data_IF_717270621101
#
_entry.id   IF_717270621101
#
_cell.length_a   1.000
_cell.length_b   1.000
_cell.length_c   1.000
_cell.angle_alpha   90.00
_cell.angle_beta   90.00
_cell.angle_gamma   90.00
#
_symmetry.space_group_name_H-M   'P 1'
#
loop_
_entity.id
_entity.type
_entity.pdbx_description
1 polymer ?
#
# COMPACT_ATOMS: atom_id res chain seq x y z
N UNK A 1 -32.90 24.78 1.58
CA UNK A 1 -32.14 23.98 2.55
C UNK A 1 -32.10 22.67 2.01
N UNK A 2 -31.13 22.25 1.17
CA UNK A 2 -30.58 21.00 1.07
C UNK A 2 -29.84 20.21 2.78
N UNK A 3 -30.43 19.59 3.36
CA UNK A 3 -29.62 19.43 4.73
C UNK A 3 -28.20 17.88 4.18
N UNK A 4 -27.69 18.34 4.61
CA UNK A 4 -26.82 17.78 4.55
C UNK A 4 -26.67 15.97 4.80
N UNK A 5 -26.67 15.14 3.61
CA UNK A 5 -27.01 13.60 4.35
C UNK A 5 -25.63 12.99 4.11
N UNK A 6 -24.59 13.81 4.26
CA UNK A 6 -23.06 12.80 3.96
C UNK A 6 -22.88 12.52 5.33
N UNK A 7 -23.54 12.46 6.67
CA UNK A 7 -22.75 12.67 7.62
C UNK A 7 -22.97 11.30 8.69
N UNK A 8 -23.56 10.23 7.70
CA UNK A 8 -24.07 8.79 8.54
C UNK A 8 -22.80 7.80 7.67
N UNK A 9 -21.90 7.68 7.13
CA UNK A 9 -20.76 7.39 6.62
C UNK A 9 -19.88 6.89 7.10
N UNK A 10 -19.69 7.18 8.71
CA UNK A 10 -18.15 7.26 9.80
C UNK A 10 -18.08 5.77 10.26
N UNK A 11 -19.65 4.90 10.26
CA UNK A 11 -19.27 3.99 10.99
C UNK A 11 -19.45 2.30 10.00
N UNK A 12 -19.38 2.87 8.51
CA UNK A 12 -19.45 1.38 7.18
C UNK A 12 -18.36 1.35 6.40
N UNK A 13 -16.87 2.44 6.36
CA UNK A 13 -15.96 1.98 5.82
C UNK A 13 -15.60 1.67 5.95
N UNK A 14 -15.07 0.18 6.58
CA UNK A 14 -13.92 -0.68 7.35
C UNK A 14 -12.93 -0.60 5.99
N UNK A 15 -12.85 -0.32 5.07
CA UNK A 15 -11.99 -0.43 4.10
C UNK A 15 -12.09 -0.34 2.30
N UNK A 16 -12.43 1.44 2.62
CA UNK A 16 -12.41 2.29 1.06
C UNK A 16 -11.59 3.29 1.84
N UNK A 17 -10.94 3.54 2.10
CA UNK A 17 -10.12 5.18 2.44
C UNK A 17 -11.12 5.71 3.60
N UNK A 18 -10.63 5.64 4.96
CA UNK A 18 -10.77 5.96 5.90
C UNK A 18 -10.77 7.73 5.52
N UNK A 19 -11.75 8.11 5.02
CA UNK A 19 -11.81 9.61 5.33
C UNK A 19 -11.39 10.10 6.58
N UNK A 20 -10.20 11.01 6.01
CA UNK A 20 -9.74 11.62 7.64
C UNK A 20 -10.86 12.44 8.01
N UNK A 21 -10.45 12.40 9.11
CA UNK A 21 -11.82 13.10 10.34
C UNK A 21 -11.62 14.60 9.11
N UNK A 22 -13.06 15.30 8.77
CA UNK A 22 -13.10 16.36 8.26
C UNK A 22 -12.05 17.48 9.13
N UNK A 23 -11.15 17.21 9.90
CA UNK A 23 -10.16 17.95 10.84
C UNK A 23 -8.94 17.89 10.05
N UNK A 24 -8.63 16.36 9.71
CA UNK A 24 -7.02 16.52 9.11
C UNK A 24 -6.95 16.67 7.85
N UNK A 25 -6.54 17.61 7.46
CA UNK A 25 -5.75 18.22 6.15
C UNK A 25 -4.85 17.79 5.55
N UNK A 26 -3.99 16.77 6.61
CA UNK A 26 -2.85 16.13 5.98
C UNK A 26 -2.76 14.66 6.84
N UNK A 27 -1.68 13.71 5.99
CA UNK A 27 -1.37 12.04 6.33
C UNK A 27 -0.46 12.67 6.05
N UNK A 28 0.11 11.37 7.43
CA UNK A 28 1.35 10.83 6.71
C UNK A 28 1.57 9.14 7.27
N UNK A 29 2.53 8.44 6.64
CA UNK A 29 2.80 7.07 6.61
C UNK A 29 4.22 6.93 6.14
N UNK A 30 4.40 5.54 6.32
CA UNK A 30 5.64 4.61 5.71
C UNK A 30 5.33 4.05 4.00
N UNK A 31 5.77 4.51 3.24
CA UNK A 31 4.62 3.75 1.83
C UNK A 31 5.79 3.00 1.05
N UNK A 32 7.40 2.73 1.85
CA UNK A 32 8.14 2.16 1.57
C UNK A 32 8.98 1.83 2.28
N UNK A 33 9.46 0.49 2.74
CA UNK A 33 10.56 -0.32 3.64
C UNK A 33 11.10 -1.14 3.02
N UNK A 34 12.14 -1.16 3.12
CA UNK A 34 13.27 -2.10 2.69
C UNK A 34 15.04 -2.01 3.52
N UNK A 35 15.24 -3.36 3.80
CA UNK A 35 16.09 -3.53 4.64
C UNK A 35 17.05 -4.52 4.29
N UNK A 36 18.49 -4.75 4.89
CA UNK A 36 19.30 -6.16 4.22
C UNK A 36 19.66 -6.75 5.52
N UNK A 37 20.26 -7.50 6.13
CA UNK A 37 21.11 -8.55 6.86
C UNK A 37 21.86 -9.55 6.52
N UNK A 38 22.51 -9.86 7.22
CA UNK A 38 23.39 -11.39 7.26
C UNK A 38 22.37 -12.38 7.21
N UNK A 39 22.78 -13.07 6.36
CA UNK A 39 21.70 -14.48 5.97
C UNK A 39 22.89 -15.32 7.25
N UNK A 40 22.77 -15.27 8.63
CA UNK A 40 23.40 -16.37 9.27
C UNK A 40 22.31 -17.53 9.87
N UNK A 41 22.22 -18.48 8.88
CA UNK A 41 21.85 -19.55 9.44
C UNK A 41 22.46 -20.77 8.95
N UNK A 42 22.98 -21.58 10.57
CA UNK A 42 23.09 -23.05 9.90
C UNK A 42 21.94 -23.74 9.92
N UNK A 43 21.88 -24.82 8.76
CA UNK A 43 20.98 -25.80 8.65
C UNK A 43 21.07 -26.81 9.78
N UNK A 44 20.13 -27.37 10.27
CA UNK A 44 19.97 -28.16 11.70
C UNK A 44 20.34 -29.52 10.89
N UNK A 45 20.89 -31.05 11.82
CA UNK A 45 20.55 -32.02 10.94
C UNK A 45 19.58 -32.40 10.73
N UNK A 46 19.38 -32.76 9.54
CA UNK A 46 17.96 -33.51 8.65
C UNK A 46 16.95 -31.91 8.27
N UNK A 47 17.19 -30.51 8.60
CA UNK A 47 16.60 -29.26 8.03
C UNK A 47 16.89 -29.30 6.49
N UNK A 48 15.94 -29.16 5.65
CA UNK A 48 16.32 -28.43 4.51
C UNK A 48 16.46 -27.04 4.38
N UNK A 49 17.54 -26.21 3.49
CA UNK A 49 17.41 -24.80 3.17
C UNK A 49 16.38 -24.27 3.44
N UNK A 50 14.87 -24.50 3.10
CA UNK A 50 14.06 -23.44 3.07
C UNK A 50 13.46 -23.55 4.46
N UNK A 51 13.91 -24.14 5.06
CA UNK A 51 13.50 -24.43 6.82
C UNK A 51 14.28 -23.60 7.55
N UNK A 52 15.30 -23.58 7.26
CA UNK A 52 16.43 -22.75 8.01
C UNK A 52 15.92 -21.60 7.65
N UNK A 53 15.55 -20.76 6.55
CA UNK A 53 15.55 -19.39 5.99
C UNK A 53 14.06 -19.30 6.60
N UNK A 54 13.40 -19.91 6.78
CA UNK A 54 11.72 -20.07 7.51
C UNK A 54 11.94 -19.30 8.87
N UNK A 55 13.34 -20.20 9.79
CA UNK A 55 13.45 -20.15 10.43
C UNK A 55 14.04 -18.91 11.22
N UNK A 56 15.27 -18.05 9.95
CA UNK A 56 15.54 -17.14 10.57
C UNK A 56 14.70 -15.93 10.16
N UNK A 57 13.73 -15.84 9.56
CA UNK A 57 12.67 -14.55 9.30
C UNK A 57 11.01 -15.00 10.10
N UNK A 58 11.37 -15.91 10.70
CA UNK A 58 10.30 -16.08 11.75
C UNK A 58 9.96 -14.99 12.74
N UNK A 59 11.25 -14.38 13.46
CA UNK A 59 10.54 -13.22 14.59
C UNK A 59 9.57 -12.04 12.99
N UNK A 60 10.19 -11.83 11.91
CA UNK A 60 9.67 -11.01 11.29
C UNK A 60 8.09 -11.32 10.59
N UNK A 61 7.93 -12.53 10.50
CA UNK A 61 6.60 -13.00 10.24
C UNK A 61 5.68 -12.70 11.26
N UNK A 62 6.15 -13.34 12.42
CA UNK A 62 5.45 -12.62 13.91
C UNK A 62 4.89 -11.57 13.97
N UNK A 63 5.81 -10.46 13.56
CA UNK A 63 4.93 -9.29 13.61
C UNK A 63 4.46 -8.82 12.76
N UNK A 64 4.86 -9.20 11.53
CA UNK A 64 3.88 -9.21 10.25
C UNK A 64 2.54 -9.72 10.07
N UNK A 65 2.41 -10.57 11.39
CA UNK A 65 1.04 -11.63 11.76
C UNK A 65 1.19 -12.06 10.76
N UNK A 66 1.55 -12.85 9.91
CA UNK A 66 1.82 -13.73 8.84
C UNK A 66 2.45 -15.28 9.00
N UNK A 67 2.17 -16.18 8.75
CA UNK A 67 1.50 -18.08 8.66
C UNK A 67 3.39 -18.40 8.17
N UNK A 68 4.01 -18.75 8.52
CA UNK A 68 5.18 -18.87 7.41
C UNK A 68 5.43 -20.18 6.79
N UNK A 69 4.55 -20.91 6.83
CA UNK A 69 4.27 -21.63 5.78
C UNK A 69 2.76 -20.70 4.33
N UNK A 70 2.48 -19.78 4.46
CA UNK A 70 2.13 -19.42 3.47
C UNK A 70 2.56 -18.48 2.47
N UNK A 71 3.56 -19.09 2.04
CA UNK A 71 4.04 -18.32 0.64
C UNK A 71 4.41 -18.84 -0.67
N UNK A 72 4.48 -18.45 -1.38
CA UNK A 72 4.91 -18.33 -3.09
C UNK A 72 6.34 -18.27 -3.21
N UNK A 73 6.82 -19.12 -3.97
CA UNK A 73 8.33 -19.38 -4.10
C UNK A 73 8.19 -18.30 -5.54
N UNK A 74 9.96 -17.59 -5.76
CA UNK A 74 9.85 -16.83 -7.04
C UNK A 74 11.28 -16.32 -7.53
N UNK A 75 11.25 -16.24 -8.45
CA UNK A 75 13.32 -15.63 -9.15
C UNK A 75 13.34 -14.16 -8.22
N UNK A 76 14.89 -14.59 -7.62
CA UNK A 76 15.31 -13.21 -7.17
C UNK A 76 15.18 -12.02 -7.93
N UNK A 77 15.97 -11.08 -8.03
CA UNK A 77 15.98 -9.77 -8.38
C UNK A 77 17.19 -9.33 -7.88
N UNK A 78 18.65 -8.74 -9.16
CA UNK A 78 20.05 -7.83 -8.48
C UNK A 78 20.78 -9.24 -7.97
N UNK A 79 21.36 -9.50 -6.90
CA UNK A 79 22.45 -10.21 -6.22
C UNK A 79 21.63 -11.49 -5.89
N UNK A 80 20.38 -11.30 -5.53
CA UNK A 80 19.03 -12.27 -4.64
C UNK A 80 18.93 -13.34 -5.66
N UNK A 81 19.36 -14.72 -5.78
CA UNK A 81 18.46 -16.12 -6.55
C UNK A 81 16.95 -16.09 -6.46
N UNK A 82 16.94 -15.76 -5.20
CA UNK A 82 15.56 -16.90 -4.65
C UNK A 82 14.78 -15.68 -4.12
N UNK A 83 13.46 -15.68 -4.25
CA UNK A 83 12.35 -14.74 -3.55
C UNK A 83 11.18 -15.57 -2.71
N UNK A 84 11.06 -15.63 -1.80
CA UNK A 84 9.91 -15.73 -1.06
C UNK A 84 9.00 -14.51 -0.98
N UNK A 85 7.31 -14.77 -1.38
CA UNK A 85 6.37 -13.54 -0.91
C UNK A 85 5.34 -14.16 -0.23
N UNK A 86 4.93 -13.44 1.32
CA UNK A 86 4.20 -13.94 2.08
C UNK A 86 2.85 -12.89 1.56
N UNK A 87 1.75 -13.22 1.46
CA UNK A 87 0.24 -12.36 1.91
C UNK A 87 0.78 -11.45 0.77
N UNK A 88 0.91 -12.05 -0.29
CA UNK A 88 1.41 -11.37 -1.81
C UNK A 88 2.04 -10.24 -2.12
N UNK A 89 2.42 -9.52 -0.64
CA UNK A 89 3.07 -8.37 -0.53
C UNK A 89 4.19 -8.43 0.28
N UNK A 90 4.44 -9.04 1.10
CA UNK A 90 5.95 -8.77 2.04
C UNK A 90 7.11 -9.95 1.09
N UNK A 91 8.17 -9.44 0.96
CA UNK A 91 8.87 -9.78 -0.10
C UNK A 91 10.04 -9.87 0.87
N UNK A 92 10.86 -11.52 1.00
CA UNK A 92 12.17 -11.57 1.13
C UNK A 92 13.11 -12.39 0.08
N UNK A 93 14.11 -11.89 0.12
CA UNK A 93 14.77 -11.82 -0.99
C UNK A 93 16.25 -12.46 -0.71
N UNK A 94 16.94 -14.00 -0.96
CA UNK A 94 17.91 -14.26 -0.78
C UNK A 94 19.24 -14.79 -1.43
N UNK A 95 20.20 -14.67 -0.95
CA UNK A 95 21.53 -15.03 -2.29
C UNK A 95 21.75 -16.11 -2.04
N UNK A 96 21.29 -17.65 -1.63
CA UNK A 96 21.43 -18.65 -2.27
C UNK A 96 21.22 -19.86 -0.87
N UNK A 97 21.45 -21.17 -1.17
CA UNK A 97 20.94 -22.09 -0.23
C UNK A 97 22.25 -21.79 1.07
N UNK A 98 21.37 -21.90 2.36
CA UNK A 98 22.30 -21.64 3.17
C UNK A 98 23.45 -22.65 3.57
N UNK A 99 23.54 -23.71 2.78
CA UNK A 99 24.39 -24.70 2.96
C UNK A 99 26.10 -24.11 2.82
N UNK A 100 25.94 -22.69 1.92
CA UNK A 100 27.38 -22.26 1.35
C UNK A 100 27.98 -20.92 2.52
N UNK A 101 27.05 -20.88 3.55
CA UNK A 101 27.37 -20.11 4.46
C UNK A 101 28.51 -19.87 5.07
N UNK A 102 29.43 -21.07 4.93
CA UNK A 102 30.79 -21.14 5.52
C UNK A 102 32.03 -19.86 5.34
N UNK A 103 32.00 -19.75 3.61
CA UNK A 103 33.02 -19.06 3.64
C UNK A 103 32.74 -17.37 3.03
N UNK A 104 31.54 -17.11 2.72
CA UNK A 104 31.44 -15.73 2.32
C UNK A 104 29.78 -15.27 2.87
N UNK A 105 29.94 -14.20 4.14
CA UNK A 105 28.53 -13.44 4.41
C UNK A 105 27.70 -13.37 3.13
N UNK A 106 26.57 -14.50 3.62
CA UNK A 106 25.84 -13.95 2.64
C UNK A 106 24.10 -13.53 2.85
N UNK A 107 23.67 -12.30 2.53
CA UNK A 107 22.46 -11.68 2.87
C UNK A 107 21.43 -12.01 2.30
N UNK A 108 20.16 -11.59 3.36
CA UNK A 108 19.03 -11.29 2.80
C UNK A 108 18.39 -9.81 2.68
N UNK A 109 17.45 -9.79 2.33
CA UNK A 109 16.79 -8.59 1.83
C UNK A 109 15.46 -8.96 2.16
N UNK A 110 15.10 -7.68 2.64
CA UNK A 110 13.20 -7.77 3.11
C UNK A 110 12.78 -6.07 2.40
N UNK A 111 11.98 -6.32 1.61
CA UNK A 111 11.09 -5.43 0.84
C UNK A 111 9.81 -5.34 1.19
N UNK A 112 8.72 -3.65 1.57
CA UNK A 112 7.37 -3.91 1.45
C UNK A 112 7.35 -2.95 0.57
N UNK A 113 6.62 -3.04 -0.11
CA UNK A 113 5.69 -1.75 -1.23
C UNK A 113 5.46 -0.68 -0.26
N UNK A 114 4.73 0.30 -1.51
CA UNK A 114 3.55 0.77 -0.04
C UNK A 114 2.40 0.76 -0.04
N UNK A 115 1.84 -1.16 -1.15
CA UNK A 115 0.57 -1.94 -0.52
C UNK A 115 0.96 -2.66 0.37
N UNK A 116 2.53 -3.34 0.48
CA UNK A 116 2.50 -4.15 1.95
C UNK A 116 2.68 -3.07 3.00
N UNK A 117 3.20 -1.75 3.45
CA UNK A 117 3.45 -0.62 4.35
C UNK A 117 1.54 -0.93 4.48
N UNK A 118 0.92 -0.60 3.61
CA UNK A 118 -0.54 -0.31 4.08
C UNK A 118 -1.10 -1.41 5.22
N UNK A 119 -1.00 -2.97 4.27
CA UNK A 119 -1.23 -3.95 4.63
C UNK A 119 -0.78 -4.19 6.02
N UNK A 120 0.07 -4.31 6.52
CA UNK A 120 1.05 -3.82 7.58
C UNK A 120 -0.15 -3.39 8.48
N UNK A 121 -0.02 -2.19 8.34
CA UNK A 121 -0.89 -1.28 9.09
C UNK A 121 -2.31 -1.63 9.14
N UNK A 122 -2.96 -2.09 7.86
CA UNK A 122 -3.91 -2.79 8.70
C UNK A 122 -4.22 -3.84 9.56
N UNK A 123 -2.97 -4.62 9.59
CA UNK A 123 -3.56 -5.96 10.52
C UNK A 123 -3.44 -5.18 12.02
N UNK A 124 -2.74 -3.79 12.30
CA UNK A 124 -2.99 -3.58 13.56
C UNK A 124 -3.96 -2.40 13.45
N UNK A 125 -5.23 -2.56 13.30
CA UNK A 125 -6.27 -1.46 13.05
C UNK A 125 -6.61 -0.61 14.44
N UNK A 126 -6.20 -1.90 15.63
CA UNK A 126 -6.96 -1.67 16.91
C UNK A 126 -5.75 -1.04 17.90
N UNK A 127 -5.06 -0.58 16.99
CA UNK A 127 -3.92 0.25 17.85
C UNK A 127 -4.03 1.59 16.64
N UNK A 128 -4.51 2.83 17.60
CA UNK A 128 -4.13 4.20 16.85
C UNK A 128 -3.00 4.80 16.75
N UNK A 129 -1.75 3.64 17.22
CA UNK A 129 -0.35 3.96 17.06
C UNK A 129 0.55 3.56 15.97
N UNK A 130 1.56 4.17 15.37
CA UNK A 130 2.90 3.20 14.73
C UNK A 130 3.53 2.17 15.37
N UNK A 131 3.10 1.95 16.83
CA UNK A 131 3.88 1.10 17.71
C UNK A 131 4.39 -0.12 16.97
N UNK A 132 3.47 -0.56 16.40
CA UNK A 132 3.43 -2.04 15.42
C UNK A 132 5.16 -1.89 14.95
N UNK A 133 5.14 -0.59 14.06
CA UNK A 133 6.17 -0.12 13.65
C UNK A 133 7.72 -0.21 14.05
N UNK A 134 7.21 0.07 15.33
CA UNK A 134 8.49 -0.15 16.37
C UNK A 134 8.52 -1.34 17.06
N UNK A 135 7.73 -2.48 16.82
CA UNK A 135 7.94 -3.36 17.23
C UNK A 135 8.71 -4.31 16.25
N UNK A 136 8.64 -3.67 14.85
CA UNK A 136 9.24 -4.55 13.59
C UNK A 136 10.43 -4.14 13.79
N UNK A 137 11.15 -2.55 14.16
CA UNK A 137 12.13 -2.26 13.97
C UNK A 137 13.08 -2.73 15.32
N UNK A 138 12.38 -3.68 16.35
CA UNK A 138 13.24 -3.80 17.50
C UNK A 138 13.41 -5.41 16.98
N UNK A 139 12.92 -6.19 16.30
CA UNK A 139 13.10 -7.73 15.84
C UNK A 139 14.37 -7.03 14.56
N UNK A 140 14.12 -5.98 13.56
CA UNK A 140 14.85 -5.75 12.62
C UNK A 140 16.25 -5.47 13.45
N UNK A 141 16.39 -4.68 14.16
CA UNK A 141 17.75 -4.10 14.39
C UNK A 141 18.65 -5.16 15.15
N UNK A 142 17.71 -7.00 16.05
CA UNK A 142 18.42 -7.93 16.21
C UNK A 142 19.48 -8.82 15.27
N UNK A 143 19.10 -8.54 13.87
CA UNK A 143 20.04 -9.08 12.95
C UNK A 143 21.03 -8.47 12.67
N UNK A 144 22.38 -9.26 12.27
CA UNK A 144 23.45 -8.92 12.02
C UNK A 144 23.71 -8.48 11.30
N UNK A 145 24.55 -7.66 10.87
CA UNK A 145 24.92 -6.87 9.36
C UNK A 145 23.17 -5.42 9.19
N UNK A 146 22.77 -5.69 9.52
CA UNK A 146 21.78 -4.58 9.70
C UNK A 146 21.62 -3.29 9.00
N UNK A 147 21.30 -3.44 8.37
CA UNK A 147 21.18 -2.11 7.10
C UNK A 147 19.97 -1.81 5.94
N UNK A 148 19.23 -0.62 6.48
CA UNK A 148 17.98 0.13 5.92
C UNK A 148 18.35 0.37 4.67
N UNK A 149 17.95 -0.23 3.55
CA UNK A 149 17.78 0.09 2.29
C UNK A 149 17.35 1.70 1.81
N UNK A 150 16.01 1.50 2.45
CA UNK A 150 15.14 2.60 1.58
C UNK A 150 14.13 2.69 2.35
N UNK A 151 13.90 4.16 2.80
CA UNK A 151 12.50 4.50 3.63
C UNK A 151 11.77 5.35 2.91
N UNK A 152 10.31 5.35 2.19
CA UNK A 152 9.77 6.88 1.92
C UNK A 152 8.85 6.93 2.70
N UNK A 153 8.68 8.67 2.97
CA UNK A 153 7.90 9.16 4.24
C UNK A 153 7.20 10.28 3.66
N UNK A 154 5.96 9.95 3.15
CA UNK A 154 4.78 10.73 2.50
C UNK A 154 4.36 11.60 2.99
N UNK A 155 3.85 12.45 2.50
CA UNK A 155 2.67 13.53 3.10
C UNK A 155 2.00 13.71 2.14
N UNK A 156 0.29 13.07 2.43
CA UNK A 156 -0.58 13.28 1.65
C UNK A 156 -1.12 14.82 2.05
N UNK A 157 -1.64 15.60 1.35
CA UNK A 157 -2.43 16.95 1.19
C UNK A 157 -3.80 16.62 0.77
N UNK A 158 -5.03 17.45 1.51
CA UNK A 158 -5.99 15.97 0.71
C UNK A 158 -6.38 17.79 0.30
N UNK A 159 -6.14 18.82 0.94
CA UNK A 159 -6.67 19.89 0.63
C UNK A 159 -5.77 21.51 -0.07
N UNK A 160 -4.66 21.63 -0.87
CA UNK A 160 -3.92 22.16 -0.73
C UNK A 160 -3.78 23.77 -0.44
N UNK A 161 -4.94 23.76 1.17
CA UNK A 161 -4.87 25.47 1.41
C UNK A 161 -3.63 25.71 1.83
N UNK A 162 -2.92 25.27 1.83
CA UNK A 162 -1.29 26.00 2.67
C UNK A 162 -0.41 26.44 1.79
N UNK A 163 0.03 25.21 1.08
CA UNK A 163 0.48 25.04 -0.22
C UNK A 163 -0.16 24.40 -1.30
N UNK A 164 -0.16 24.85 -2.41
CA UNK A 164 -0.70 23.95 -3.44
C UNK A 164 0.40 23.45 -4.26
N UNK A 165 0.32 22.62 -5.17
CA UNK A 165 1.07 22.29 -6.52
C UNK A 165 1.73 23.23 -6.99
N UNK A 166 0.86 24.16 -7.83
CA UNK A 166 1.14 25.11 -8.24
C UNK A 166 2.31 25.80 -7.22
N UNK A 167 1.78 26.32 -6.37
CA UNK A 167 2.66 27.07 -5.45
C UNK A 167 4.17 26.40 -5.30
N UNK A 168 3.95 25.25 -5.24
CA UNK A 168 5.48 24.83 -4.61
C UNK A 168 6.31 24.72 -5.75
N UNK A 169 5.55 24.04 -7.18
CA UNK A 169 6.44 24.29 -8.76
C UNK A 169 6.61 25.97 -8.83
N UNK A 170 5.72 26.44 -8.88
CA UNK A 170 6.33 27.95 -8.74
C UNK A 170 7.43 28.70 -8.11
N UNK A 171 7.37 28.41 -7.20
CA UNK A 171 8.56 28.59 -6.14
C UNK A 171 10.13 27.78 -6.38
N UNK A 172 9.63 26.80 -7.37
CA UNK A 172 10.72 25.74 -7.75
C UNK A 172 11.60 26.86 -9.06
N UNK A 173 10.70 26.95 -10.02
CA UNK A 173 10.94 27.37 -10.81
C UNK A 173 11.35 29.47 -10.97
N UNK A 174 10.97 29.82 -9.90
CA UNK A 174 11.11 30.97 -9.52
C UNK A 174 13.11 30.82 -8.43
N UNK A 175 13.36 29.96 -8.55
CA UNK A 175 14.46 29.45 -7.92
C UNK A 175 14.41 29.82 -6.67
N UNK A 176 13.53 30.29 -5.97
CA UNK A 176 13.24 30.42 -4.62
C UNK A 176 13.32 29.18 -3.89
N UNK A 177 14.20 28.52 -3.80
CA UNK A 177 14.06 27.63 -2.72
C UNK A 177 15.74 27.29 -2.44
N UNK A 178 15.45 26.57 -1.22
CA UNK A 178 16.94 25.81 -1.13
C UNK A 178 16.85 24.53 -0.83
N UNK A 179 17.92 23.42 -1.62
CA UNK A 179 17.61 22.26 -1.54
C UNK A 179 19.17 21.51 -1.68
N UNK A 180 19.05 20.61 -1.26
CA UNK A 180 20.50 19.27 -0.94
C UNK A 180 20.55 18.82 -2.57
N UNK A 181 19.70 19.40 -3.57
CA UNK A 181 19.56 18.43 -4.85
C UNK A 181 19.49 19.41 -6.01
N UNK A 182 20.88 19.33 -6.89
CA UNK A 182 20.66 20.53 -8.21
C UNK A 182 20.44 20.28 -8.93
N UNK A 183 18.45 19.34 -9.16
CA UNK A 183 18.25 19.57 -10.26
C UNK A 183 16.58 18.73 -9.87
N UNK A 184 15.76 19.50 -11.08
CA UNK A 184 14.29 18.82 -11.01
C UNK A 184 13.63 18.72 -12.09
N UNK A 185 12.74 18.09 -12.44
CA UNK A 185 11.81 17.63 -13.58
C UNK A 185 10.63 17.84 -13.20
N UNK A 186 9.86 18.06 -13.93
CA UNK A 186 8.31 18.38 -14.29
C UNK A 186 7.82 18.19 -15.17
N UNK A 187 6.46 16.95 -15.03
CA UNK A 187 6.12 15.60 -15.63
C UNK A 187 4.46 16.35 -15.40
N UNK A 188 4.12 16.43 -16.95
CA UNK A 188 2.59 16.43 -17.21
C UNK A 188 2.35 15.39 -18.49
N UNK A 189 1.28 15.25 -17.82
CA UNK A 189 0.82 13.78 -19.00
C UNK A 189 -0.97 14.31 -19.26
N UNK A 190 -1.24 14.25 -20.37
CA UNK A 190 -2.21 14.70 -20.89
C UNK A 190 -2.51 14.19 -22.27
N UNK A 191 -3.92 13.56 -22.25
CA UNK A 191 -4.75 13.07 -23.73
C UNK A 191 -4.84 14.03 -24.68
N UNK A 192 -4.66 13.55 -25.80
CA UNK A 192 -4.17 14.29 -26.93
C UNK A 192 -5.48 14.94 -27.57
N UNK A 193 -6.79 14.53 -27.73
CA UNK A 193 -7.45 14.72 -28.01
C UNK A 193 -8.82 15.98 -27.43
N UNK A 194 -8.24 15.95 -26.08
CA UNK A 194 -9.52 17.02 -25.06
C UNK A 194 -8.41 17.82 -24.00
N UNK A 195 -6.78 17.69 -23.91
CA UNK A 195 -5.79 17.73 -22.94
C UNK A 195 -6.33 17.61 -21.73
N UNK A 196 -7.06 16.34 -21.51
CA UNK A 196 -7.75 15.86 -20.00
C UNK A 196 -6.44 15.33 -19.26
N UNK A 197 -6.44 15.85 -18.44
CA UNK A 197 -4.84 15.76 -17.68
C UNK A 197 -4.98 14.36 -16.86
N UNK A 198 -3.98 13.63 -17.17
CA UNK A 198 -3.98 12.19 -16.60
C UNK A 198 -2.52 12.28 -15.56
N UNK A 199 -1.80 13.17 -14.98
CA UNK A 199 -1.43 12.86 -13.90
C UNK A 199 0.17 14.33 -14.10
N UNK A 200 0.39 14.76 -13.11
CA UNK A 200 1.27 16.09 -12.96
C UNK A 200 1.96 15.43 -11.85
N UNK A 201 3.37 15.85 -12.10
CA UNK A 201 4.51 15.79 -11.05
C UNK A 201 5.68 16.37 -10.89
N UNK A 202 6.25 16.74 -9.76
CA UNK A 202 7.53 17.45 -10.17
C UNK A 202 8.39 16.38 -9.31
N UNK A 203 9.65 15.92 -9.88
CA UNK A 203 10.85 15.06 -8.84
C UNK A 203 12.20 16.08 -8.88
N UNK A 204 12.76 16.44 -7.61
CA UNK A 204 13.71 17.00 -6.87
C UNK A 204 14.77 16.33 -6.75
N UNK A 205 16.02 16.13 -7.29
CA UNK A 205 17.27 15.06 -7.46
C UNK A 205 16.74 14.17 -8.46
N UNK A 206 17.78 13.36 -8.36
CA UNK A 206 18.22 11.88 -8.65
C UNK A 206 17.83 10.89 -8.48
N UNK A 207 16.94 9.63 -9.11
CA UNK A 207 16.72 8.61 -8.60
C UNK A 207 18.15 7.46 -7.69
N UNK A 208 19.30 7.85 -8.47
CA UNK A 208 20.87 7.18 -7.75
C UNK A 208 21.09 8.01 -6.81
N UNK A 209 19.69 9.05 -6.63
CA UNK A 209 20.85 9.87 -5.43
C UNK A 209 20.46 9.56 -3.65
N UNK A 210 20.84 9.32 -2.60
CA UNK A 210 20.32 9.30 -1.36
C UNK A 210 19.12 9.80 -1.01
N UNK A 211 18.59 10.68 -1.42
CA UNK A 211 17.75 11.44 -1.44
C UNK A 211 16.77 12.23 -2.88
N UNK A 212 15.55 11.82 -2.86
CA UNK A 212 14.47 12.71 -3.61
C UNK A 212 13.26 12.85 -3.37
N UNK A 213 12.91 13.79 -3.52
CA UNK A 213 11.62 14.51 -3.67
C UNK A 213 10.42 14.21 -4.32
N UNK A 214 9.07 13.54 -4.92
CA UNK A 214 8.54 13.91 -5.63
C UNK A 214 7.07 14.20 -5.13
N UNK A 215 6.63 15.11 -5.82
CA UNK A 215 5.07 16.21 -5.74
C UNK A 215 4.27 15.28 -7.00
N UNK A 216 3.19 14.50 -6.59
CA UNK A 216 2.16 14.51 -7.77
C UNK A 216 1.14 14.28 -7.26
N UNK A 217 0.19 14.31 -8.08
CA UNK A 217 -1.43 14.14 -7.78
C UNK A 217 -1.81 13.07 -7.85
N UNK A 218 -1.69 12.30 -6.56
CA UNK A 218 -2.29 10.80 -6.19
C UNK A 218 -3.34 10.53 -6.30
N UNK A 219 -4.43 11.65 -6.28
CA UNK A 219 -5.54 11.56 -6.71
C UNK A 219 -6.11 10.60 -8.09
N UNK A 220 -5.23 11.64 -8.93
CA UNK A 220 -5.37 11.08 -10.73
C UNK A 220 -4.38 9.91 -10.77
N UNK A 221 -3.44 9.61 -10.13
CA UNK A 221 -2.74 8.21 -10.16
C UNK A 221 -3.89 7.36 -9.41
N UNK A 222 -4.53 7.29 -8.56
CA UNK A 222 -5.35 6.17 -8.06
C UNK A 222 -6.57 6.22 -9.17
N UNK A 223 -6.92 7.09 -9.71
CA UNK A 223 -8.31 7.18 -10.68
C UNK A 223 -7.69 6.36 -12.39
N UNK A 224 -6.41 6.67 -12.45
CA UNK A 224 -5.67 6.37 -13.47
C UNK A 224 -5.99 4.04 -13.23
N UNK A 225 -5.49 4.15 -12.14
CA UNK A 225 -5.25 2.80 -11.76
C UNK A 225 -6.77 2.30 -11.16
N UNK A 226 -7.76 2.72 -11.49
CA UNK A 226 -9.09 2.47 -11.53
C UNK A 226 -9.82 2.18 -9.87
N UNK A 227 -8.97 2.93 -9.11
CA UNK A 227 -9.30 3.22 -7.83
C UNK A 227 -10.63 4.43 -7.77
N UNK A 228 -11.73 4.55 -6.96
CA UNK A 228 -12.51 5.85 -6.59
C UNK A 228 -11.91 6.40 -5.66
N UNK A 229 -11.64 7.71 -5.76
CA UNK A 229 -11.15 8.68 -4.52
C UNK A 229 -12.39 9.27 -3.68
N UNK A 230 -12.29 9.51 -2.53
CA UNK A 230 -13.14 10.34 -2.10
C UNK A 230 -12.30 12.19 -2.15
N UNK A 231 -11.32 12.24 -2.76
CA UNK A 231 -11.03 13.70 -1.62
C UNK A 231 -11.09 14.51 -3.57
N UNK A 232 -11.33 15.33 -3.50
CA UNK A 232 -11.24 16.68 -4.75
C UNK A 232 -9.88 17.16 -4.47
N UNK A 233 -9.62 16.92 -3.33
CA UNK A 233 -7.49 17.72 -4.08
C UNK A 233 -6.73 16.36 -3.30
N UNK A 234 -5.90 15.90 -3.49
CA UNK A 234 -5.17 14.85 -3.00
C UNK A 234 -3.84 15.17 -3.88
N UNK A 235 -2.76 15.68 -2.98
CA UNK A 235 -1.31 15.78 -3.54
C UNK A 235 -0.67 14.71 -3.08
N UNK A 236 0.28 14.31 -3.28
CA UNK A 236 1.49 13.94 -1.78
C UNK A 236 2.87 14.12 -2.41
N UNK A 237 3.46 14.57 -1.05
CA UNK A 237 5.01 15.25 -1.27
C UNK A 237 5.44 13.76 -0.37
N UNK A 238 6.31 13.22 -1.24
CA UNK A 238 6.85 11.91 -1.12
C UNK A 238 9.03 12.06 -0.76
N UNK A 239 8.86 11.84 0.29
CA UNK A 239 10.29 11.75 0.16
C UNK A 239 11.14 10.46 0.87
N UNK A 240 11.97 10.17 -0.49
CA UNK A 240 12.47 8.73 -0.44
C UNK A 240 14.00 8.85 -0.25
N UNK A 241 14.26 8.26 0.80
CA UNK A 241 15.52 8.18 1.72
C UNK A 241 15.98 6.80 1.45
N UNK A 242 17.20 6.32 0.35
CA UNK A 242 17.85 5.56 0.37
C UNK A 242 19.00 5.38 0.97
N UNK A 243 20.25 4.48 1.11
CA UNK A 243 21.27 4.21 1.29
C UNK A 243 22.20 4.78 1.22
N UNK A 244 22.83 5.06 1.20
CA UNK A 244 24.23 6.03 0.59
C UNK A 244 25.51 5.64 1.51
N UNK A 245 26.58 6.48 0.90
CA UNK A 245 27.98 6.51 1.83
C UNK A 245 27.65 6.68 3.04
N UNK A 246 26.97 8.13 3.15
CA UNK A 246 26.23 7.99 4.76
C UNK A 246 25.41 7.53 5.87
N UNK A 247 25.19 5.95 4.65
CA UNK A 247 23.88 5.31 5.51
C UNK A 247 22.75 6.39 5.98
N UNK A 248 22.48 7.26 5.14
CA UNK A 248 21.07 8.18 5.57
C UNK A 248 19.91 7.01 5.63
N UNK A 249 19.18 6.86 5.23
CA UNK A 249 18.14 5.27 5.26
C UNK A 249 18.67 4.96 7.15
N UNK A 250 19.24 4.33 6.88
CA UNK A 250 19.71 3.26 8.27
C UNK A 250 19.22 4.58 9.55
N UNK A 251 20.28 5.99 9.38
CA UNK A 251 20.36 6.65 10.17
C UNK A 251 19.02 7.88 10.64
N UNK A 252 18.12 7.37 9.54
CA UNK A 252 16.36 8.12 9.42
C UNK A 252 15.95 6.82 10.58
N UNK A 253 16.30 5.76 9.62
CA UNK A 253 15.05 4.70 10.51
C UNK A 253 15.76 4.59 12.10
N UNK A 254 16.82 4.98 12.06
CA UNK A 254 17.14 5.07 13.99
C UNK A 254 16.54 6.60 14.58
N UNK A 255 16.49 7.08 13.91
CA UNK A 255 15.37 8.86 14.25
C UNK A 255 14.27 8.08 15.12
N UNK A 256 13.90 7.59 14.02
CA UNK A 256 12.50 6.62 13.80
C UNK A 256 11.78 5.89 15.33
N UNK A 257 13.13 4.87 15.13
CA UNK A 257 13.43 4.52 16.66
C UNK A 257 13.31 5.20 17.97
N UNK A 258 14.42 5.92 17.83
CA UNK A 258 14.08 7.22 19.18
C UNK A 258 13.14 7.84 19.23
N UNK A 259 12.02 8.12 18.56
CA UNK A 259 11.05 8.52 18.63
C UNK A 259 9.96 8.14 18.85
N UNK A 260 9.79 6.50 18.76
CA UNK A 260 9.14 5.69 19.19
C UNK A 260 8.46 5.62 17.20
N UNK A 261 8.41 5.64 16.10
CA UNK A 261 7.99 5.68 15.06
C UNK A 261 6.69 6.92 15.02
N UNK A 262 7.07 8.14 16.10
CA UNK A 262 5.94 9.25 15.89
C UNK A 262 6.47 10.11 14.20
N UNK A 263 6.23 9.63 12.89
CA UNK A 263 6.31 10.13 12.03
C UNK A 263 5.67 11.62 12.21
N UNK A 264 4.82 12.26 12.89
CA UNK A 264 4.81 13.57 12.95
C UNK A 264 5.75 14.49 13.81
N UNK A 265 6.37 13.83 14.53
CA UNK A 265 7.81 14.58 15.20
C UNK A 265 9.28 14.43 13.99
N UNK A 266 8.92 13.45 13.10
CA UNK A 266 10.41 13.30 12.92
C UNK A 266 10.30 13.69 11.01
N UNK A 267 9.43 13.49 10.41
CA UNK A 267 8.70 13.90 9.01
C UNK A 267 9.26 15.27 8.86
N UNK A 268 8.35 16.31 9.78
CA UNK A 268 8.32 17.66 9.05
C UNK A 268 10.27 18.15 8.85
N UNK A 269 10.71 17.61 9.96
CA UNK A 269 12.23 18.22 10.23
C UNK A 269 13.05 17.96 8.84
N UNK A 270 12.54 16.41 8.48
CA UNK A 270 12.94 15.90 7.20
C UNK A 270 13.05 16.03 5.97
N UNK A 271 11.78 17.23 5.85
CA UNK A 271 10.95 17.85 4.57
C UNK A 271 11.69 19.01 4.52
N UNK A 272 12.05 19.52 6.20
CA UNK A 272 13.19 21.32 6.06
C UNK A 272 14.44 20.71 5.89
N UNK A 273 15.20 20.23 6.28
CA UNK A 273 16.34 19.16 5.97
C UNK A 273 16.61 19.39 4.68
N UNK A 274 15.78 18.58 3.70
CA UNK A 274 15.88 18.37 2.40
C UNK A 274 15.53 19.32 1.67
N UNK A 275 14.40 20.17 1.58
CA UNK A 275 13.74 21.73 1.11
C UNK A 275 13.58 22.39 1.75
N UNK A 276 13.68 23.62 1.40
CA UNK A 276 13.10 24.83 1.72
C UNK A 276 12.41 25.55 1.09
N UNK A 277 11.78 26.23 0.93
CA UNK A 277 10.62 27.08 0.26
C UNK A 277 11.58 28.58 0.70
N UNK A 278 11.56 29.38 0.00
CA UNK A 278 11.84 31.20 0.64
C UNK A 278 11.52 32.16 0.37
N UNK A 279 11.25 33.11 1.04
CA UNK A 279 10.11 34.28 1.04
C UNK A 279 11.44 35.44 0.98
N UNK A 280 12.18 35.74 -0.59
CA UNK A 280 12.95 36.81 -0.61
C UNK A 280 12.64 37.98 -0.48
N UNK A 281 13.45 38.95 -0.18
CA UNK A 281 13.02 40.44 0.03
C UNK A 281 14.06 41.24 -0.94
N UNK A 282 13.78 42.42 -0.86
CA UNK A 282 14.92 43.15 -1.57
C UNK A 282 16.13 43.19 -1.04
N UNK A 283 16.16 43.24 0.22
CA UNK A 283 17.72 42.94 0.78
C UNK A 283 18.35 41.60 1.25
N UNK A 284 17.37 40.94 0.32
CA UNK A 284 18.03 39.27 0.70
C UNK A 284 17.95 38.83 -0.88
N UNK A 285 17.54 39.01 -1.71
CA UNK A 285 17.81 38.76 -3.22
C UNK A 285 19.25 38.48 -3.91
N UNK A 286 20.27 38.97 -3.31
CA UNK A 286 21.68 38.78 -3.44
C UNK A 286 22.67 38.24 -2.56
N UNK A 287 21.81 37.80 -1.54
CA UNK A 287 22.58 36.89 -0.73
C UNK A 287 22.19 35.40 -0.63
N UNK A 288 23.47 34.57 0.30
CA UNK A 288 23.02 33.23 0.13
C UNK A 288 22.16 33.18 0.65
N UNK A 289 21.49 31.96 0.18
CA UNK A 289 20.10 31.29 0.47
C UNK A 289 19.64 30.65 1.90
N UNK A 290 21.34 30.45 2.52
CA UNK A 290 20.97 30.02 3.77
C UNK A 290 20.41 31.19 4.77
N UNK A 291 20.43 32.90 4.38
CA UNK A 291 20.50 33.91 4.64
C UNK A 291 18.60 33.98 4.85
N UNK A 292 17.72 34.03 3.69
CA UNK A 292 16.90 33.98 2.73
C UNK A 292 15.80 33.65 3.80
N UNK A 293 14.93 34.03 4.34
CA UNK A 293 13.66 33.29 5.31
C UNK A 293 13.02 32.40 4.13
N UNK A 294 12.30 31.45 5.69
CA UNK A 294 11.82 30.67 5.16
C UNK A 294 10.66 31.24 4.51
N UNK A 295 9.54 30.44 3.48
CA UNK A 295 8.42 30.90 3.61
C UNK A 295 7.40 30.79 4.55
N UNK A 296 6.69 31.24 5.03
CA UNK A 296 6.07 31.29 5.81
C UNK A 296 4.98 30.15 5.87
N UNK A 297 4.14 30.04 4.63
CA UNK A 297 3.25 29.26 4.19
C UNK A 297 4.24 27.64 4.26
N UNK A 298 5.40 27.08 4.00
CA UNK A 298 5.79 26.36 4.09
C UNK A 298 6.56 25.69 5.42
N UNK A 299 6.18 26.54 6.17
CA UNK A 299 6.61 26.62 7.80
C UNK A 299 4.79 26.00 8.10
N UNK A 300 4.07 26.71 7.76
CA UNK A 300 2.99 26.67 8.43
C UNK A 300 2.24 25.39 7.84
N UNK A 301 2.43 24.65 7.06
CA UNK A 301 2.40 23.32 6.22
C UNK A 301 2.75 22.40 6.74
N UNK A 302 4.37 22.34 7.47
CA UNK A 302 5.07 21.36 8.01
C UNK A 302 4.74 21.88 9.52
N UNK A 303 4.03 22.44 9.92
CA UNK A 303 3.86 22.50 11.13
C UNK A 303 2.28 21.90 11.03
N UNK A 304 1.21 21.38 10.63
CA UNK A 304 0.17 21.27 10.43
C UNK A 304 0.46 20.16 10.41
N UNK A 305 1.36 19.36 9.43
CA UNK A 305 1.84 18.58 10.01
C UNK A 305 2.34 17.63 11.06
N UNK A 306 3.31 18.16 11.38
CA UNK A 306 3.67 17.70 13.31
C UNK A 306 2.23 17.95 13.71
N UNK A 307 1.35 18.72 13.97
CA UNK A 307 0.07 18.82 14.89
C UNK A 307 -0.80 17.75 14.69
N UNK A 308 -0.71 16.99 13.39
CA UNK A 308 -1.55 16.47 13.27
C UNK A 308 -1.66 15.09 13.96
N UNK A 309 -2.22 14.51 14.56
CA UNK A 309 -2.69 13.44 15.62
C UNK A 309 -2.96 11.66 14.10
N UNK A 310 -1.61 11.21 14.27
CA UNK A 310 -1.22 10.03 13.39
C UNK A 310 -2.89 8.88 13.67
N UNK A 311 -3.59 8.83 12.46
CA UNK A 311 -4.26 8.19 12.37
C UNK A 311 -4.19 7.13 11.80
N UNK A 312 -4.14 6.01 11.65
CA UNK A 312 -4.15 4.31 10.68
C UNK A 312 -5.48 4.89 9.89
N UNK A 313 -4.75 5.55 8.74
CA UNK A 313 -5.32 5.37 7.51
C UNK A 313 -5.86 3.90 6.72
N UNK A 314 -6.58 3.28 7.06
CA UNK A 314 -6.55 1.84 6.53
C UNK A 314 -7.41 2.25 5.15
N UNK A 315 -6.57 1.96 4.32
CA UNK A 315 -6.75 1.98 2.95
C UNK A 315 -7.07 0.29 2.57
N UNK A 316 -8.49 -0.05 2.63
CA UNK A 316 -8.73 -1.45 1.85
C UNK A 316 -8.87 -0.85 0.20
N UNK A 317 -7.53 -1.26 -0.61
CA UNK A 317 -7.86 -1.64 -2.07
C UNK A 317 -8.66 -2.82 -2.35
N UNK A 318 -10.00 -3.09 -2.05
CA UNK A 318 -10.65 -3.73 -3.14
C UNK A 318 -11.25 -2.62 -3.92
N UNK A 319 -10.92 -3.46 -5.21
CA UNK A 319 -11.93 -2.80 -6.47
C UNK A 319 -12.22 -4.44 -7.40
N UNK A 320 -13.09 -4.00 -8.11
CA UNK A 320 -13.22 -4.64 -9.05
C UNK A 320 -12.29 -5.33 -10.12
N UNK A 321 -11.34 -4.55 -10.70
CA UNK A 321 -10.10 -4.41 -10.83
C UNK A 321 -8.98 -5.44 -10.34
N UNK A 322 -9.07 -5.36 -9.18
CA UNK A 322 -8.11 -5.56 -8.49
C UNK A 322 -8.46 -7.55 -8.19
N UNK A 323 -10.04 -7.03 -8.23
CA UNK A 323 -10.22 -8.87 -8.00
C UNK A 323 -10.23 -9.33 -9.34
N UNK A 324 -10.60 -9.04 -10.60
CA UNK A 324 -10.42 -9.52 -11.87
C UNK A 324 -8.77 -10.13 -11.83
N UNK A 325 -8.28 -9.17 -12.04
CA UNK A 325 -6.58 -9.55 -11.97
C UNK A 325 -6.11 -10.75 -11.03
N UNK A 326 -6.88 -10.76 -10.37
CA UNK A 326 -6.56 -11.89 -8.97
C UNK A 326 -7.37 -12.73 -9.60
N UNK A 327 -8.26 -13.12 -10.22
CA UNK A 327 -9.08 -14.18 -10.97
C UNK A 327 -8.30 -14.74 -12.34
N UNK A 328 -8.05 -13.76 -12.69
CA UNK A 328 -6.99 -14.24 -14.21
C UNK A 328 -5.90 -14.78 -13.67
N UNK A 329 -5.46 -14.20 -12.60
CA UNK A 329 -4.10 -14.98 -12.16
C UNK A 329 -4.39 -16.22 -11.48
N UNK A 330 -4.76 -16.64 -10.38
CA UNK A 330 -5.11 -17.40 -9.58
C UNK A 330 -5.92 -18.08 -10.06
N UNK A 331 -6.88 -18.28 -10.78
CA UNK A 331 -8.08 -19.28 -10.90
C UNK A 331 -8.29 -19.23 -12.57
N UNK A 332 -7.39 -18.91 -13.63
CA UNK A 332 -7.76 -18.96 -14.98
C UNK A 332 -7.15 -20.07 -15.30
N UNK A 333 -5.87 -21.08 -14.82
CA UNK A 333 -5.88 -22.31 -14.91
C UNK A 333 -6.88 -23.30 -14.83
N UNK A 334 -7.06 -23.56 -13.00
CA UNK A 334 -8.61 -23.93 -12.55
C UNK A 334 -9.83 -24.14 -13.75
N UNK A 335 -9.70 -23.03 -13.88
CA UNK A 335 -11.37 -22.59 -15.00
C UNK A 335 -11.06 -23.36 -15.90
N UNK A 336 -10.07 -22.78 -16.90
CA UNK A 336 -9.48 -23.53 -17.90
C UNK A 336 -9.35 -25.15 -18.13
N UNK A 337 -8.93 -25.94 -16.39
CA UNK A 337 -9.23 -27.10 -16.63
C UNK A 337 -10.48 -27.99 -16.52
N UNK A 338 -11.45 -27.11 -15.98
CA UNK A 338 -12.91 -27.27 -15.79
C UNK A 338 -13.34 -27.48 -17.06
N UNK A 339 -13.17 -26.04 -17.89
CA UNK A 339 -13.79 -26.27 -19.52
C UNK A 339 -13.42 -27.20 -20.45
N UNK A 340 -11.93 -28.07 -20.26
CA UNK A 340 -11.43 -28.49 -21.17
C UNK A 340 -12.08 -30.26 -20.78
N UNK A 341 -12.84 -30.42 -19.31
CA UNK A 341 -12.74 -31.70 -19.00
C UNK A 341 -13.78 -32.18 -20.07
N UNK A 342 -14.37 -31.73 -20.81
CA UNK A 342 -15.76 -32.20 -21.18
C UNK A 342 -16.95 -32.12 -21.16
N UNK A 343 -17.56 -31.78 -19.77
CA UNK A 343 -18.33 -31.66 -18.92
C UNK A 343 -18.95 -30.12 -18.99
N UNK A 344 -19.51 -29.55 -20.28
CA UNK A 344 -19.93 -28.04 -20.27
C UNK A 344 -21.25 -27.63 -19.51
N UNK A 345 -21.38 -28.86 -18.64
CA UNK A 345 -22.67 -28.57 -17.96
C UNK A 345 -22.04 -27.86 -16.41
N UNK A 346 -21.17 -28.56 -15.89
CA UNK A 346 -20.40 -28.07 -14.38
C UNK A 346 -20.08 -26.70 -14.54
N UNK A 347 -19.66 -25.94 -15.89
CA UNK A 347 -18.89 -24.79 -15.49
C UNK A 347 -19.86 -23.70 -15.28
N UNK A 348 -21.23 -24.10 -15.67
CA UNK A 348 -22.63 -23.15 -16.08
C UNK A 348 -22.85 -23.09 -14.34
N UNK A 349 -23.03 -24.15 -13.91
CA UNK A 349 -23.76 -24.59 -13.15
C UNK A 349 -22.80 -24.18 -11.59
N UNK A 350 -21.40 -24.52 -11.78
CA UNK A 350 -20.25 -24.15 -11.13
C UNK A 350 -20.39 -22.62 -11.00
N UNK A 351 -20.49 -21.69 -11.68
CA UNK A 351 -20.45 -20.25 -11.65
C UNK A 351 -21.39 -19.62 -11.04
N UNK A 352 -22.71 -20.40 -11.21
CA UNK A 352 -23.72 -19.75 -10.01
C UNK A 352 -23.34 -19.95 -9.01
N UNK A 353 -23.65 -21.57 -8.65
CA UNK A 353 -22.58 -21.74 -7.39
C UNK A 353 -21.95 -20.93 -6.40
N UNK A 354 -20.90 -21.33 -6.78
CA UNK A 354 -19.81 -19.77 -6.87
C UNK A 354 -20.07 -18.51 -6.71
N UNK A 355 -21.08 -17.44 -7.49
CA UNK A 355 -21.79 -16.49 -6.83
C UNK A 355 -22.85 -16.88 -5.79
N UNK A 356 -23.14 -17.52 -5.27
CA UNK A 356 -23.98 -18.09 -3.87
C UNK A 356 -23.36 -18.32 -2.79
N UNK A 357 -22.37 -19.05 -3.11
CA UNK A 357 -21.17 -19.01 -1.75
C UNK A 357 -20.44 -17.56 -1.42
N UNK A 358 -19.86 -16.93 -2.37
CA UNK A 358 -19.76 -15.70 -2.68
C UNK A 358 -20.65 -14.80 -1.93
N UNK A 359 -21.72 -14.76 -2.17
CA UNK A 359 -22.94 -13.76 -1.42
C UNK A 359 -23.31 -13.63 -0.43
N UNK A 360 -22.78 -14.81 0.67
CA UNK A 360 -22.83 -15.67 2.05
C UNK A 360 -21.82 -14.84 2.71
N UNK A 361 -20.39 -14.82 1.97
CA UNK A 361 -19.03 -14.39 2.51
C UNK A 361 -19.14 -12.87 1.75
N UNK A 362 -20.06 -12.02 1.57
CA UNK A 362 -19.41 -11.22 1.27
C UNK A 362 -19.52 -10.15 2.34
N UNK A 363 -18.24 -9.10 2.28
CA UNK A 363 -18.47 -7.89 3.34
C UNK A 363 -18.68 -6.81 3.16
N UNK A 364 -18.93 -5.59 3.27
CA UNK A 364 -18.73 -4.66 3.48
C UNK A 364 -18.10 -3.83 2.35
N UNK A 365 -17.39 -4.44 2.52
CA UNK A 365 -15.57 -4.22 1.16
C UNK A 365 -16.65 -4.46 -0.37
N UNK A 366 -17.24 -5.66 -0.68
CA UNK A 366 -17.24 -6.07 -1.51
C UNK A 366 -18.15 -5.45 -2.12
N UNK A 367 -19.35 -5.19 -1.16
CA UNK A 367 -20.17 -4.34 -1.23
C UNK A 367 -19.62 -3.13 -2.19
N UNK A 368 -19.16 -2.10 -1.34
CA UNK A 368 -18.75 -1.09 -1.47
C UNK A 368 -17.69 -0.94 -2.88
N UNK A 369 -16.90 -2.20 -3.23
CA UNK A 369 -16.46 -1.98 -3.95
C UNK A 369 -17.57 -2.14 -5.82
N UNK A 370 -18.47 -2.98 -5.55
CA UNK A 370 -19.73 -3.24 -6.15
C UNK A 370 -19.96 -2.01 -6.70
N UNK A 371 -20.94 -1.05 -5.75
CA UNK A 371 -21.40 -0.05 -5.51
C UNK A 371 -20.63 0.79 -6.49
N UNK A 372 -19.13 1.04 -6.11
CA UNK A 372 -18.47 2.19 -6.63
C UNK A 372 -18.05 2.29 -8.24
N UNK A 373 -18.11 0.93 -8.57
CA UNK A 373 -18.07 0.32 -10.17
C UNK A 373 -18.98 0.61 -10.88
N UNK A 374 -20.11 0.15 -10.33
CA UNK A 374 -21.14 0.47 -10.56
C UNK A 374 -22.05 2.21 -11.16
N UNK A 375 -21.41 2.72 -9.76
CA UNK A 375 -21.80 4.24 -9.81
C UNK A 375 -20.93 4.91 -11.33
N UNK A 376 -19.40 4.95 -11.11
CA UNK A 376 -18.62 4.84 -12.51
C UNK A 376 -19.31 4.77 -13.48
N UNK A 377 -20.01 3.48 -13.60
CA UNK A 377 -20.83 3.16 -14.92
C UNK A 377 -21.92 3.65 -15.11
N UNK A 378 -22.50 4.20 -14.28
CA UNK A 378 -23.61 5.17 -14.77
C UNK A 378 -24.68 4.53 -14.19
N UNK A 379 -24.73 2.83 -13.31
CA UNK A 379 -25.72 2.40 -12.40
C UNK A 379 -25.93 2.48 -11.94
N UNK A 380 -27.12 2.27 -10.86
CA UNK A 380 -28.05 2.34 -9.50
C UNK A 380 -26.86 1.59 -8.70
N UNK A 381 -26.43 1.72 -7.51
CA UNK A 381 -26.14 1.22 -6.01
C UNK A 381 -27.03 -0.10 -5.92
N UNK A 382 -26.57 -1.33 -5.51
CA UNK A 382 -27.24 -2.68 -5.25
C UNK A 382 -27.01 -2.80 -3.85
N UNK A 383 -27.95 -2.67 -3.06
CA UNK A 383 -27.89 -3.26 -1.58
C UNK A 383 -27.81 -4.66 -1.17
N UNK A 384 -27.49 -5.02 -0.11
CA UNK A 384 -27.01 -6.04 0.57
C UNK A 384 -28.81 -7.49 -0.08
N UNK A 385 -29.70 -6.91 0.54
CA UNK A 385 -31.15 -7.11 0.27
C UNK A 385 -31.22 -7.61 -1.00
N UNK A 386 -30.84 -7.26 -2.32
CA UNK A 386 -30.91 -7.09 -3.61
C UNK A 386 -30.04 -8.37 -4.29
N UNK A 387 -28.04 -8.75 -3.35
CA UNK A 387 -28.03 -9.68 -3.32
C UNK A 387 -28.24 -10.62 -3.18
N UNK A 388 -28.83 -10.88 -1.69
CA UNK A 388 -29.85 -11.88 -1.48
C UNK A 388 -30.98 -12.73 -2.03
N UNK A 389 -31.65 -11.44 -2.90
CA UNK A 389 -32.72 -11.72 -3.68
C UNK A 389 -32.27 -12.75 -5.13
N UNK A 390 -30.86 -12.36 -5.38
CA UNK A 390 -30.70 -12.80 -6.83
C UNK A 390 -29.72 -14.11 -5.83
N UNK A 391 -29.36 -14.47 -5.10
CA UNK A 391 -28.78 -15.36 -4.59
C UNK A 391 -29.94 -16.58 -4.42
N UNK A 392 -31.18 -15.98 -3.87
CA UNK A 392 -32.49 -16.96 -3.92
C UNK A 392 -32.62 -17.34 -5.26
N UNK A 393 -32.66 -16.31 -5.92
CA UNK A 393 -33.05 -16.78 -7.25
C UNK A 393 -31.76 -17.89 -7.94
N UNK A 394 -30.44 -17.66 -7.83
CA UNK A 394 -29.76 -18.86 -8.42
C UNK A 394 -29.67 -20.04 -7.18
N UNK A 395 -30.54 -20.07 -6.41
CA UNK A 395 -30.54 -21.38 -5.16
C UNK A 395 -31.88 -21.77 -5.90
N UNK A 396 -32.87 -21.60 -6.54
CA UNK A 396 -33.88 -21.82 -6.98
C UNK A 396 -33.54 -22.59 -8.38
N UNK A 397 -32.92 -22.04 -9.20
CA UNK A 397 -32.44 -22.18 -10.11
C UNK A 397 -31.87 -23.96 -10.41
N UNK A 398 -31.13 -23.91 -9.28
CA UNK A 398 -30.05 -25.05 -9.24
C UNK A 398 -30.59 -26.14 -8.42
N UNK A 399 -32.02 -25.68 -7.60
CA UNK A 399 -32.56 -26.80 -6.67
C UNK A 399 -31.73 -26.82 -6.07
N UNK A 400 -31.34 -25.97 -5.19
CA UNK A 400 -30.20 -25.64 -4.34
C UNK A 400 -31.00 -25.12 -3.01
N UNK A 401 -30.92 -25.70 -1.63
CA UNK A 401 -31.40 -25.03 -0.58
C UNK A 401 -30.48 -25.45 0.27
N UNK A 402 -30.21 -24.19 1.63
CA UNK A 402 -29.59 -24.26 2.75
C UNK A 402 -30.21 -24.83 3.61
N UNK A 403 -29.42 -25.98 4.10
CA UNK A 403 -29.66 -26.87 5.24
C UNK A 403 -29.69 -25.96 6.88
N UNK A 404 -30.74 -26.69 7.95
CA UNK A 404 -30.48 -25.87 9.01
C UNK A 404 -29.13 -25.88 9.66
N UNK A 405 -27.80 -26.55 9.36
CA UNK A 405 -26.54 -26.24 9.45
C UNK A 405 -25.82 -25.59 8.96
N UNK A 406 -26.46 -24.29 7.91
CA UNK A 406 -25.97 -23.32 6.73
C UNK A 406 -25.05 -23.82 5.89
N UNK A 407 -25.44 -25.19 5.63
CA UNK A 407 -24.68 -26.27 4.56
C UNK A 407 -25.95 -26.05 3.13
N UNK A 408 -25.22 -26.57 2.16
CA UNK A 408 -25.73 -26.16 0.67
C UNK A 408 -26.19 -27.73 -0.11
N UNK A 409 -27.05 -27.93 0.09
CA UNK A 409 -27.34 -29.22 -0.18
C UNK A 409 -28.48 -29.28 -1.47
N UNK A 410 -29.01 -30.25 -2.14
CA UNK A 410 -30.02 -30.24 -2.90
C UNK A 410 -31.47 -30.43 -2.50
N UNK A 411 -32.09 -30.03 -3.26
CA UNK A 411 -33.69 -30.27 -2.16
C UNK A 411 -34.07 -32.05 -1.89
N UNK A 412 -33.62 -32.62 -2.59
CA UNK A 412 -33.50 -34.33 -2.64
C UNK A 412 -32.73 -34.74 -1.18
N UNK A 413 -31.97 -33.77 -0.46
CA UNK A 413 -31.23 -34.16 0.71
C UNK A 413 -29.97 -34.47 0.40
N UNK A 414 -29.30 -34.88 -1.39
CA UNK A 414 -28.09 -35.48 -1.50
C UNK A 414 -27.15 -33.58 -1.58
N UNK A 415 -25.67 -34.14 -0.85
CA UNK A 415 -25.00 -33.02 -0.88
C UNK A 415 -24.66 -32.28 -2.41
N UNK A 416 -24.26 -31.17 -2.53
CA UNK A 416 -23.92 -30.61 -3.82
C UNK A 416 -22.73 -30.72 -3.92
N UNK A 417 -22.29 -31.74 -5.03
CA UNK A 417 -21.00 -32.52 -5.76
C UNK A 417 -20.87 -32.01 -7.01
N UNK A 418 -19.96 -31.48 -6.99
CA UNK A 418 -19.66 -30.96 -8.21
C UNK A 418 -18.41 -31.79 -9.11
N UNK A 419 -18.29 -32.45 -8.18
CA UNK A 419 -16.85 -34.02 -9.11
C UNK A 419 -17.85 -34.82 -8.94
N UNK A 420 -17.92 -35.85 -9.76
CA UNK A 420 -18.35 -36.94 -9.97
C UNK A 420 -17.11 -37.65 -9.31
N UNK A 421 -17.13 -38.63 -8.22
CA UNK A 421 -15.84 -39.23 -8.05
C UNK A 421 -15.81 -40.10 -9.32
N UNK A 422 -14.47 -40.08 -9.75
CA UNK A 422 -14.37 -40.80 -11.03
C UNK A 422 -13.58 -42.75 -10.56
#
# INVERSE_FOLDING_TARGET
>A
MLEDKSLNLQGRMSNTYLIPSKKSKVNICIDWFSFTADQQVRTKREESDIQAILRLITPILKVLKVEPNSYTKGIGKAFYKYRLTFDEDFIFFFDGPVKDVMDNVKSFMFEMSGKACRRFDEKYKETSSTKHWYELAKVLMDYKGFNVTRIDTPIDDYNGDIVSYDYFVEKIEKGEVQCSADSYTITKKSMMYDNFNLGESIKIGSTSSGRMLMVYNKKLERENEGYSTFHDYWYRYELRTKTDNSNRSTRLFLTLVEHEFNLNEVVPGLFMDYIRLLQPNEETLTKNKNRVPTDPKWEEFLNTVHKTKLQNQIISECTIKTKSEWILKAVSKALAMLRFSEDKHIIKDFEKFMAIQAIDKMENIELDAINNYRINCGHAKVSKRELEKEQQALMDELGIIKNHEGIYIYEDGSPVEYYKKV
#
